data_IF_146822521040
#
_entry.id   IF_146822521040
#
_cell.length_a   1.000
_cell.length_b   1.000
_cell.length_c   1.000
_cell.angle_alpha   90.00
_cell.angle_beta   90.00
_cell.angle_gamma   90.00
#
_symmetry.space_group_name_H-M   'P 1'
#
loop_
_entity.id
_entity.type
_entity.pdbx_description
1 polymer ?
#
# COMPACT_ATOMS: atom_id res chain seq x y z
N UNK A 1 -11.96 -6.78 2.34
CA UNK A 1 -11.05 -5.87 2.13
C UNK A 1 -10.90 -4.97 3.14
N UNK A 2 -9.61 -4.70 4.00
CA UNK A 2 -9.09 -3.38 4.80
C UNK A 2 -8.69 -2.17 4.31
N UNK A 3 -8.75 -0.73 5.02
CA UNK A 3 -8.46 0.18 4.65
C UNK A 3 -7.04 0.24 4.81
N UNK A 4 -5.68 0.05 3.46
CA UNK A 4 -4.39 0.19 4.08
C UNK A 4 -4.21 1.46 4.64
N UNK A 5 -4.67 2.76 4.29
CA UNK A 5 -4.54 3.97 5.51
C UNK A 5 -4.51 3.93 6.84
N UNK A 6 -5.26 2.50 7.42
CA UNK A 6 -5.18 2.53 8.75
C UNK A 6 -3.84 1.55 9.47
N UNK A 7 -2.97 1.60 8.50
CA UNK A 7 -2.37 0.66 9.12
C UNK A 7 -0.74 1.63 9.13
N UNK A 8 0.11 1.69 10.06
CA UNK A 8 1.03 2.15 10.29
C UNK A 8 1.92 1.81 9.48
N UNK A 9 3.24 2.61 9.32
CA UNK A 9 4.43 1.93 8.56
C UNK A 9 5.74 0.96 8.72
N UNK A 10 5.46 0.60 10.59
CA UNK A 10 6.01 -0.47 10.71
C UNK A 10 4.89 -2.08 10.44
N UNK A 11 3.46 -1.54 10.92
CA UNK A 11 2.58 -2.38 10.08
C UNK A 11 2.48 -3.20 8.65
N UNK A 12 2.68 -1.97 7.75
CA UNK A 12 2.86 -2.66 6.40
C UNK A 12 4.45 -3.09 6.62
N UNK A 13 5.19 -2.55 6.81
CA UNK A 13 6.27 -3.24 6.27
C UNK A 13 6.53 -4.74 6.69
N UNK A 14 5.76 -5.26 8.07
CA UNK A 14 5.68 -6.28 8.96
C UNK A 14 4.52 -7.02 7.66
N UNK A 15 3.62 -6.58 7.42
CA UNK A 15 2.48 -6.75 6.21
C UNK A 15 3.41 -7.65 5.15
N UNK A 16 3.62 -6.09 4.13
CA UNK A 16 4.78 -6.96 3.37
C UNK A 16 5.73 -8.00 3.45
N UNK A 17 6.72 -8.45 4.45
CA UNK A 17 7.36 -8.81 4.93
C UNK A 17 6.67 -10.26 5.16
N UNK A 18 5.44 -10.25 5.54
CA UNK A 18 4.85 -11.83 5.52
C UNK A 18 3.94 -12.17 4.10
N UNK A 19 3.89 -11.54 3.69
CA UNK A 19 3.67 -11.41 1.78
C UNK A 19 4.85 -12.08 1.08
N UNK A 20 5.67 -12.09 1.97
CA UNK A 20 7.30 -12.64 0.72
C UNK A 20 7.77 -11.29 0.00
N UNK A 21 7.02 -10.34 0.31
CA UNK A 21 7.72 -8.69 -0.47
C UNK A 21 8.54 -7.96 0.67
N UNK A 22 9.24 -7.32 -0.24
CA UNK A 22 10.42 -6.35 0.09
C UNK A 22 9.22 -5.15 1.07
N UNK A 23 10.26 -4.81 2.73
CA UNK A 23 9.81 -3.90 3.39
C UNK A 23 10.16 -2.76 2.74
N UNK A 24 11.01 -2.34 1.57
CA UNK A 24 11.33 -1.29 1.25
C UNK A 24 9.63 -0.60 0.48
N UNK A 25 9.34 -1.77 -0.70
CA UNK A 25 7.45 -1.60 -0.70
C UNK A 25 7.16 -1.24 -0.15
N UNK A 26 6.80 -1.76 1.32
CA UNK A 26 5.69 -0.59 1.79
C UNK A 26 5.97 0.66 2.13
N UNK A 27 7.19 1.19 2.55
CA UNK A 27 7.77 2.30 2.35
C UNK A 27 7.10 3.31 0.99
N UNK A 28 7.54 2.71 0.32
CA UNK A 28 6.60 3.35 -1.45
C UNK A 28 5.44 3.62 -1.24
N UNK A 29 4.59 2.56 -0.90
CA UNK A 29 3.26 2.28 -0.64
C UNK A 29 2.94 3.70 0.58
N UNK A 30 3.37 3.42 1.58
CA UNK A 30 3.00 4.63 2.66
C UNK A 30 3.51 6.31 2.35
N UNK A 31 4.73 6.29 1.38
CA UNK A 31 4.51 7.71 0.69
C UNK A 31 4.16 7.95 -0.36
N UNK A 32 2.96 6.96 -1.11
CA UNK A 32 2.10 7.43 -1.80
C UNK A 32 0.64 7.59 -1.26
N UNK A 33 0.42 7.11 0.00
CA UNK A 33 -0.76 7.01 0.79
C UNK A 33 -0.84 8.88 1.83
N UNK A 34 0.51 9.19 2.31
CA UNK A 34 0.61 10.23 2.89
C UNK A 34 1.14 11.27 2.24
N UNK A 35 2.43 10.85 1.33
CA UNK A 35 2.69 12.13 0.58
C UNK A 35 2.54 12.89 -0.06
N UNK A 36 2.11 11.59 -1.11
CA UNK A 36 1.41 12.20 -2.62
C UNK A 36 -0.01 12.30 -2.48
N UNK A 37 -0.59 11.55 -1.75
CA UNK A 37 -2.23 11.27 -1.40
C UNK A 37 -2.80 10.86 -2.32
N UNK A 38 -2.25 9.52 -2.53
CA UNK A 38 -2.80 8.65 -3.90
C UNK A 38 -4.52 7.91 -3.11
N UNK A 39 -4.81 7.84 -4.34
CA UNK A 39 -6.71 7.47 -3.74
C UNK A 39 -6.75 6.59 -4.03
N UNK A 40 -6.02 5.88 -5.05
CA UNK A 40 -5.71 4.73 -5.88
C UNK A 40 -4.47 3.75 -5.67
N UNK A 41 -4.49 2.86 -5.67
CA UNK A 41 -3.06 2.25 -6.21
C UNK A 41 -2.47 2.41 -7.85
N UNK A 42 -3.54 2.63 -8.94
CA UNK A 42 -2.63 2.44 -10.24
C UNK A 42 -2.30 4.14 -10.29
N UNK A 43 -2.36 4.94 -9.10
CA UNK A 43 -1.38 6.29 -9.60
C UNK A 43 -0.12 6.08 -8.91
N UNK A 44 0.09 4.49 -8.23
CA UNK A 44 1.76 4.05 -7.85
C UNK A 44 2.26 3.48 -9.16
N UNK A 45 2.81 5.12 -9.82
CA UNK A 45 3.42 4.42 -11.44
C UNK A 45 4.42 3.54 -10.83
N UNK A 46 5.74 4.08 -9.56
CA UNK A 46 6.75 2.84 -8.84
C UNK A 46 6.49 2.11 -8.63
N UNK A 47 5.12 1.49 -8.37
CA UNK A 47 4.96 0.29 -7.75
C UNK A 47 4.65 -0.89 -8.96
N UNK A 48 5.30 -2.18 -9.15
CA UNK A 48 4.85 -2.93 -10.17
C UNK A 48 3.69 -3.12 -10.34
N UNK A 49 2.97 -3.85 -11.35
CA UNK A 49 1.77 -4.09 -11.67
C UNK A 49 1.38 -5.56 -10.78
N UNK A 50 1.53 -5.94 -10.47
CA UNK A 50 1.84 -7.74 -9.85
C UNK A 50 1.21 -7.23 -8.54
N UNK A 51 1.88 -6.53 -7.91
CA UNK A 51 2.20 -5.88 -6.37
C UNK A 51 0.75 -5.10 -6.33
N UNK A 52 0.48 -4.00 -7.45
CA UNK A 52 -0.82 -3.32 -7.33
C UNK A 52 -1.65 -4.01 -7.71
N UNK A 53 -2.01 -5.23 -8.15
CA UNK A 53 -3.07 -6.59 -8.37
C UNK A 53 -3.61 -6.90 -7.15
N UNK A 54 -2.45 -7.24 -6.63
CA UNK A 54 -2.46 -8.25 -5.43
C UNK A 54 -2.91 -6.89 -3.98
N UNK A 55 -2.54 -6.06 -3.99
CA UNK A 55 -2.75 -4.97 -3.19
C UNK A 55 -4.48 -4.43 -2.94
N UNK A 56 -4.77 -4.81 -4.23
CA UNK A 56 -6.53 -4.12 -5.23
C UNK A 56 -7.20 -5.22 -4.71
N UNK A 57 -6.52 -6.34 -4.35
CA UNK A 57 -7.27 -7.46 -3.89
C UNK A 57 -7.93 -7.76 -2.38
N UNK A 58 -6.98 -7.54 -1.60
CA UNK A 58 -6.89 -7.64 0.01
C UNK A 58 -7.40 -6.40 0.64
N UNK A 59 -7.00 -5.02 -0.16
CA UNK A 59 -7.21 -3.94 0.48
C UNK A 59 -7.89 -2.56 -0.35
N UNK A 60 -7.76 -1.99 0.00
CA UNK A 60 -8.54 -0.65 -0.81
C UNK A 60 -8.19 0.91 0.16
N UNK A 61 -8.20 1.89 -0.58
CA UNK A 61 -8.11 3.29 -0.15
C UNK A 61 -9.07 3.75 0.21
N UNK A 62 -9.61 4.47 1.23
CA UNK A 62 -10.38 5.08 1.76
C UNK A 62 -10.21 6.64 1.65
N UNK A 63 -10.81 7.68 0.88
CA UNK A 63 -10.40 8.82 0.82
C UNK A 63 -11.38 9.26 2.14
N UNK A 64 -12.18 9.32 2.75
CA UNK A 64 -13.18 9.49 3.83
C UNK A 64 -12.69 8.77 4.90
N UNK A 65 -12.15 9.70 5.98
CA UNK A 65 -12.56 10.01 7.92
C UNK A 65 -12.99 11.02 8.11
#
# INVERSE_FOLDING_TARGET
MKNIKGYTLKELRELFTSMDEKSFRADQIFRWLWVKGAEGFEQMTDISKALRERLKNEFYISSLE
#
